data_IF_191607236821
#
_entry.id   IF_191607236821
#
_cell.length_a   1.000
_cell.length_b   1.000
_cell.length_c   1.000
_cell.angle_alpha   90.00
_cell.angle_beta   90.00
_cell.angle_gamma   90.00
#
_symmetry.space_group_name_H-M   'P 1'
#
loop_
_entity.id
_entity.type
_entity.pdbx_description
1 polymer ?
#
# COMPACT_ATOMS: atom_id res chain seq x y z
N UNK A 1 36.35 14.03 41.26
CA UNK A 1 35.03 13.78 41.35
C UNK A 1 34.73 15.60 41.40
N UNK A 2 34.65 16.25 40.32
CA UNK A 2 33.26 16.28 40.37
C UNK A 2 32.91 15.71 39.03
N UNK A 3 32.32 14.66 38.42
CA UNK A 3 31.66 14.27 36.91
C UNK A 3 30.48 15.17 36.75
N UNK A 4 30.89 15.92 35.88
CA UNK A 4 29.48 16.18 34.93
C UNK A 4 28.11 15.79 34.52
N UNK A 5 27.40 15.83 34.89
CA UNK A 5 26.28 14.84 34.39
C UNK A 5 26.12 15.17 32.53
N UNK A 6 26.21 14.14 32.53
CA UNK A 6 26.30 13.86 30.59
C UNK A 6 24.27 13.53 30.49
N UNK A 7 24.01 14.30 30.01
CA UNK A 7 22.31 14.83 30.23
C UNK A 7 21.74 13.88 28.87
N UNK A 8 21.33 12.71 29.00
CA UNK A 8 21.02 11.60 28.08
C UNK A 8 19.85 12.38 27.58
N UNK A 9 20.08 12.99 26.20
CA UNK A 9 19.41 13.37 24.76
C UNK A 9 18.25 12.67 24.94
N UNK A 10 16.89 12.32 25.64
CA UNK A 10 16.03 11.95 25.41
C UNK A 10 15.19 12.36 24.44
N UNK A 11 14.97 11.75 23.55
CA UNK A 11 14.19 12.23 22.34
C UNK A 11 13.02 12.49 22.19
N UNK A 12 12.60 13.35 23.24
CA UNK A 12 10.89 13.46 23.50
C UNK A 12 10.72 14.18 22.19
N UNK A 13 10.45 13.08 21.66
CA UNK A 13 9.18 13.72 20.03
C UNK A 13 8.28 12.39 19.75
N UNK A 14 7.47 12.46 20.89
CA UNK A 14 6.32 11.49 20.55
C UNK A 14 5.16 11.06 21.82
N UNK A 15 5.28 12.72 22.10
CA UNK A 15 4.18 13.15 23.16
C UNK A 15 2.90 13.88 23.31
N UNK A 16 2.26 14.50 22.50
CA UNK A 16 0.85 14.71 21.80
C UNK A 16 0.35 14.22 20.25
N UNK A 17 0.42 12.91 19.95
CA UNK A 17 -0.39 12.22 19.05
C UNK A 17 -1.18 12.32 19.80
N UNK A 18 -2.64 12.42 19.35
CA UNK A 18 -3.93 11.99 19.48
C UNK A 18 -3.94 10.76 18.82
N UNK A 19 -4.94 10.17 20.01
CA UNK A 19 -5.11 8.41 19.66
C UNK A 19 -5.74 8.43 17.98
N UNK A 20 -6.13 9.16 17.38
CA UNK A 20 -6.60 9.23 16.26
C UNK A 20 -5.43 8.98 15.31
N UNK A 21 -4.55 9.95 15.50
CA UNK A 21 -3.30 10.36 14.89
C UNK A 21 -2.80 9.08 14.77
N UNK A 22 -2.28 7.98 16.27
CA UNK A 22 -1.64 7.04 16.34
C UNK A 22 -2.67 5.98 16.10
N UNK A 23 -3.70 5.89 15.78
CA UNK A 23 -4.16 5.16 14.62
C UNK A 23 -4.12 4.90 13.18
N UNK A 24 -3.83 6.59 12.65
CA UNK A 24 -3.65 6.87 11.31
C UNK A 24 -2.21 6.27 10.57
N UNK A 25 -1.42 6.50 11.71
CA UNK A 25 0.00 6.38 11.79
C UNK A 25 0.34 4.89 12.06
N UNK A 26 -0.66 4.15 12.05
CA UNK A 26 -0.68 2.30 12.89
C UNK A 26 -1.33 1.84 11.70
N UNK A 27 -1.75 2.30 10.34
CA UNK A 27 -2.90 1.78 9.63
C UNK A 27 -1.23 1.18 8.55
N UNK A 28 -1.62 -0.12 8.53
CA UNK A 28 -0.66 -0.46 7.64
C UNK A 28 -0.86 -0.61 6.16
N UNK A 29 -1.91 -0.25 5.61
CA UNK A 29 -2.58 0.08 4.39
C UNK A 29 -2.09 1.28 3.65
N UNK A 30 -2.54 2.20 4.21
CA UNK A 30 -1.77 3.82 4.03
C UNK A 30 -0.24 3.51 4.19
N UNK A 31 0.38 2.95 5.35
CA UNK A 31 1.97 3.15 5.24
C UNK A 31 2.67 2.23 4.08
N UNK A 32 1.78 1.32 3.24
CA UNK A 32 2.47 0.49 2.49
C UNK A 32 2.14 1.22 1.16
N UNK A 33 0.70 2.02 1.03
CA UNK A 33 0.90 2.54 -0.20
C UNK A 33 1.85 3.90 -0.50
N UNK A 34 2.04 4.49 0.33
CA UNK A 34 3.32 5.82 0.66
C UNK A 34 4.29 5.07 0.75
N UNK A 35 5.28 4.17 1.08
CA UNK A 35 6.08 3.71 1.16
C UNK A 35 5.95 3.20 -0.21
N UNK A 36 5.19 2.61 -1.30
CA UNK A 36 5.15 2.11 -2.72
C UNK A 36 5.42 3.39 -3.98
N UNK A 37 4.95 4.55 -2.90
CA UNK A 37 4.36 6.39 -4.09
C UNK A 37 6.18 6.60 -3.67
N UNK A 38 6.54 6.37 -2.48
CA UNK A 38 8.22 7.13 -2.27
C UNK A 38 9.20 6.19 -3.06
N UNK A 39 9.14 4.43 -2.83
CA UNK A 39 9.99 3.85 -3.65
C UNK A 39 10.16 4.28 -5.00
N UNK A 40 9.04 4.54 -5.87
CA UNK A 40 8.58 4.67 -7.39
C UNK A 40 8.95 5.88 -7.25
N UNK A 41 9.18 7.24 -6.70
CA UNK A 41 9.72 8.24 -6.45
C UNK A 41 10.55 8.80 -6.66
N UNK A 42 11.52 7.68 -5.94
CA UNK A 42 12.82 7.63 -5.70
C UNK A 42 13.67 7.38 -6.83
N UNK A 43 12.78 6.37 -7.27
CA UNK A 43 13.64 5.06 -8.70
C UNK A 43 13.73 6.39 -9.57
N UNK A 44 12.52 7.10 -9.99
CA UNK A 44 13.10 8.08 -10.74
C UNK A 44 13.79 9.55 -10.98
N UNK A 45 14.13 9.83 -9.53
CA UNK A 45 14.75 10.74 -9.33
C UNK A 45 16.55 10.46 -9.20
N UNK A 46 16.38 9.46 -8.91
CA UNK A 46 17.82 8.77 -9.30
C UNK A 46 18.52 8.29 -10.47
N UNK A 47 18.29 9.61 -11.19
CA UNK A 47 19.08 9.63 -12.97
C UNK A 47 20.05 8.49 -12.67
N UNK A 48 21.24 7.85 -11.80
CA UNK A 48 22.45 7.30 -12.09
C UNK A 48 22.04 6.08 -12.83
N UNK A 49 21.46 5.46 -12.23
CA UNK A 49 20.83 4.07 -12.47
C UNK A 49 19.77 4.28 -12.96
N UNK A 50 19.55 4.08 -14.71
CA UNK A 50 18.78 4.23 -16.13
C UNK A 50 17.70 3.08 -15.79
N UNK A 51 18.33 2.37 -15.04
CA UNK A 51 17.03 0.50 -14.80
C UNK A 51 16.38 0.41 -13.78
N UNK A 52 16.57 2.16 -12.92
CA UNK A 52 16.09 2.31 -11.29
C UNK A 52 14.60 1.62 -11.17
N UNK A 53 14.16 2.39 -12.24
CA UNK A 53 12.21 2.92 -12.23
C UNK A 53 11.61 1.06 -12.54
N UNK A 54 12.79 0.45 -13.30
CA UNK A 54 12.15 -0.78 -13.81
C UNK A 54 12.47 -2.09 -13.12
N UNK A 55 13.62 -2.02 -11.87
CA UNK A 55 13.71 -3.01 -10.85
C UNK A 55 12.77 -2.45 -10.33
N UNK A 56 12.04 -1.53 -10.23
CA UNK A 56 11.23 -0.94 -8.47
C UNK A 56 9.84 -1.41 -9.26
N UNK A 57 9.40 -1.12 -10.68
CA UNK A 57 8.46 -1.45 -10.57
C UNK A 57 8.28 -3.26 -11.09
N UNK A 58 9.03 -3.73 -11.19
CA UNK A 58 9.62 -5.57 -10.79
C UNK A 58 9.09 -5.60 -9.40
N UNK A 59 9.55 -5.21 -8.40
CA UNK A 59 10.15 -5.70 -7.05
C UNK A 59 8.43 -5.28 -6.48
N UNK A 60 7.80 -4.48 -6.90
CA UNK A 60 6.44 -3.58 -6.39
C UNK A 60 5.58 -4.97 -7.12
N UNK A 61 5.23 -5.20 -8.29
CA UNK A 61 4.59 -6.35 -8.73
C UNK A 61 4.89 -7.52 -8.27
N UNK A 62 6.24 -8.24 -8.03
CA UNK A 62 6.61 -8.89 -7.30
C UNK A 62 5.56 -9.20 -5.51
N UNK A 63 5.92 -8.08 -5.07
CA UNK A 63 5.61 -8.50 -3.72
C UNK A 63 3.55 -8.39 -4.15
N UNK A 64 3.05 -7.94 -4.88
CA UNK A 64 1.52 -7.86 -5.31
C UNK A 64 1.41 -8.88 -5.37
N UNK A 65 1.88 -9.77 -6.30
CA UNK A 65 1.49 -11.53 -6.90
C UNK A 65 1.92 -12.16 -5.79
N UNK A 66 2.41 -11.94 -4.95
CA UNK A 66 2.93 -12.82 -3.47
C UNK A 66 1.89 -12.84 -2.80
N UNK A 67 0.82 -11.52 -2.73
CA UNK A 67 0.03 -11.23 -1.24
C UNK A 67 -1.48 -11.77 -2.56
N UNK A 68 -1.37 -11.81 -3.53
CA UNK A 68 -2.29 -12.19 -4.73
C UNK A 68 -2.08 -14.44 -4.48
N UNK A 69 -1.22 -14.43 -4.17
CA UNK A 69 -1.13 -15.81 -4.26
C UNK A 69 -1.34 -16.51 -2.28
N UNK A 70 -0.78 -15.74 -1.46
CA UNK A 70 -1.07 -16.02 -0.66
C UNK A 70 -2.72 -15.52 0.05
N UNK A 71 -3.10 -14.97 -0.75
CA UNK A 71 -4.89 -14.93 -0.34
C UNK A 71 -5.64 -16.28 -1.32
N UNK A 72 -5.04 -16.17 -2.57
CA UNK A 72 -5.57 -17.27 -3.21
C UNK A 72 -5.11 -18.88 -1.97
N UNK A 73 -4.43 -18.88 -1.79
CA UNK A 73 -3.53 -20.13 -0.93
C UNK A 73 -4.57 -20.12 0.33
N UNK A 74 -5.05 -19.40 1.04
CA UNK A 74 -5.92 -19.08 1.69
C UNK A 74 -7.30 -19.24 1.63
N UNK A 75 -7.65 -18.93 0.24
CA UNK A 75 -9.26 -19.12 0.00
C UNK A 75 -9.10 -20.61 -0.43
N UNK A 76 -8.44 -20.75 -1.17
CA UNK A 76 -8.27 -22.61 -0.84
C UNK A 76 -8.45 -23.58 0.29
N UNK A 77 -7.66 -23.00 0.98
CA UNK A 77 -7.68 -23.59 2.71
C UNK A 77 -8.61 -23.58 2.89
N UNK A 78 -9.61 -22.39 3.03
CA UNK A 78 -10.93 -22.31 3.81
C UNK A 78 -12.42 -23.06 3.19
N UNK A 79 -12.23 -22.70 1.49
CA UNK A 79 -13.57 -23.77 0.62
C UNK A 79 -13.18 -24.92 0.91
N UNK A 80 -14.18 -25.76 0.76
CA UNK A 80 -13.95 -27.38 0.56
C UNK A 80 -15.51 -27.27 -0.43
N UNK A 81 -15.86 -28.27 -1.30
CA UNK A 81 -16.32 -28.46 -1.96
C UNK A 81 -16.37 -27.60 -3.59
N UNK A 82 -17.50 -27.52 -4.34
CA UNK A 82 -17.15 -26.95 -5.66
C UNK A 82 -16.74 -25.55 -5.82
N UNK A 83 -16.42 -24.71 -4.65
CA UNK A 83 -15.96 -23.77 -4.42
C UNK A 83 -14.34 -23.85 -4.25
N UNK A 84 -13.61 -24.85 -3.58
CA UNK A 84 -12.82 -25.60 -3.70
C UNK A 84 -12.08 -25.77 -4.80
N UNK A 85 -12.76 -26.45 -5.86
CA UNK A 85 -12.04 -26.32 -7.28
C UNK A 85 -12.06 -25.19 -8.12
N UNK A 86 -12.87 -23.78 -7.75
CA UNK A 86 -12.71 -22.46 -8.70
C UNK A 86 -11.59 -22.12 -7.50
N UNK A 87 -11.29 -21.91 -6.42
CA UNK A 87 -10.15 -21.59 -5.70
C UNK A 87 -8.65 -22.22 -5.86
N UNK A 88 -8.83 -23.25 -6.49
CA UNK A 88 -7.96 -23.85 -7.15
C UNK A 88 -7.41 -23.85 -8.17
N UNK A 89 -8.52 -23.69 -9.61
CA UNK A 89 -7.77 -23.08 -10.67
C UNK A 89 -7.27 -21.60 -10.40
N UNK A 90 -7.82 -20.86 -9.59
CA UNK A 90 -7.28 -19.17 -9.33
C UNK A 90 -5.87 -19.30 -8.69
N UNK A 91 -5.53 -20.20 -7.72
CA UNK A 91 -4.28 -20.38 -6.88
C UNK A 91 -3.18 -20.79 -8.06
N UNK A 92 -3.62 -21.78 -9.13
CA UNK A 92 -2.84 -22.28 -10.19
C UNK A 92 -2.28 -21.10 -11.08
N UNK A 93 -3.59 -20.36 -11.50
CA UNK A 93 -3.31 -19.08 -12.28
C UNK A 93 -2.38 -18.34 -11.46
N UNK A 94 -2.86 -17.83 -10.19
CA UNK A 94 -1.66 -17.33 -9.60
C UNK A 94 0.17 -17.81 -9.57
N UNK A 95 -0.31 -19.19 -9.20
CA UNK A 95 1.36 -19.81 -9.71
C UNK A 95 2.07 -19.56 -10.89
N UNK A 96 1.16 -19.71 -11.72
CA UNK A 96 1.98 -19.38 -12.76
C UNK A 96 2.30 -18.18 -13.43
N UNK A 97 1.73 -17.01 -13.08
CA UNK A 97 1.61 -15.78 -13.12
C UNK A 97 3.24 -15.26 -12.68
N UNK A 98 3.47 -15.71 -10.72
CA UNK A 98 4.60 -16.09 -9.95
C UNK A 98 5.86 -16.25 -10.97
N UNK A 99 5.55 -17.38 -11.84
CA UNK A 99 6.47 -18.05 -12.40
C UNK A 99 7.17 -17.88 -13.31
N UNK A 100 6.38 -17.00 -14.27
CA UNK A 100 6.23 -16.32 -15.38
C UNK A 100 7.31 -15.00 -15.20
N UNK A 101 7.04 -14.21 -13.61
CA UNK A 101 7.75 -12.94 -13.03
C UNK A 101 9.48 -13.20 -12.91
N UNK A 102 9.69 -14.65 -12.77
CA UNK A 102 10.79 -15.03 -11.92
C UNK A 102 11.64 -14.94 -13.18
N UNK A 103 11.19 -15.72 -14.26
CA UNK A 103 12.13 -15.99 -15.51
C UNK A 103 12.40 -14.81 -16.32
N UNK A 104 12.21 -13.93 -16.09
CA UNK A 104 12.07 -12.52 -17.30
C UNK A 104 13.55 -11.67 -16.24
N UNK A 105 14.48 -12.31 -15.74
CA UNK A 105 14.86 -11.40 -14.28
C UNK A 105 16.42 -12.04 -14.61
N UNK A 106 16.79 -11.67 -16.23
CA UNK A 106 18.13 -11.98 -16.93
C UNK A 106 18.78 -11.13 -18.21
N UNK A 107 17.93 -10.52 -18.78
CA UNK A 107 18.37 -9.82 -20.25
C UNK A 107 18.62 -8.56 -20.46
N UNK A 108 19.49 -8.07 -20.66
CA UNK A 108 20.04 -7.11 -21.31
C UNK A 108 18.85 -6.17 -21.56
N UNK A 109 18.08 -5.19 -20.99
CA UNK A 109 17.22 -4.03 -21.57
C UNK A 109 17.71 -3.32 -22.84
N UNK A 110 17.07 -3.43 -23.99
CA UNK A 110 17.09 -2.54 -24.82
C UNK A 110 16.83 -1.44 -24.84
N UNK A 111 17.21 -0.08 -24.96
CA UNK A 111 17.09 1.04 -25.10
C UNK A 111 15.72 1.96 -25.08
N UNK A 112 14.78 0.68 -26.37
CA UNK A 112 13.43 1.15 -26.20
C UNK A 112 12.70 0.24 -24.40
N UNK A 113 13.26 -0.84 -24.16
CA UNK A 113 12.53 -1.31 -23.25
C UNK A 113 12.07 -0.63 -21.90
N UNK A 114 13.88 -0.26 -22.12
CA UNK A 114 14.40 0.73 -20.96
C UNK A 114 12.93 2.19 -20.63
N UNK A 115 12.68 2.52 -21.97
CA UNK A 115 11.45 4.06 -22.25
C UNK A 115 10.49 3.52 -21.69
N UNK A 116 10.04 2.06 -21.82
CA UNK A 116 8.65 1.87 -21.97
C UNK A 116 8.39 1.38 -20.50
N UNK A 117 9.68 0.95 -20.03
CA UNK A 117 9.31 0.37 -18.64
C UNK A 117 9.85 2.23 -17.71
N UNK A 118 10.13 2.85 -18.13
CA UNK A 118 10.35 4.21 -17.04
C UNK A 118 8.70 4.73 -17.40
N UNK A 119 8.09 4.34 -18.10
CA UNK A 119 6.95 5.14 -18.81
C UNK A 119 5.73 4.10 -18.21
N UNK A 120 6.17 3.08 -17.72
CA UNK A 120 4.99 2.15 -17.31
C UNK A 120 5.19 2.32 -15.62
N UNK A 121 6.55 2.63 -15.08
CA UNK A 121 6.95 3.35 -13.85
C UNK A 121 6.12 4.76 -13.48
N UNK A 122 5.79 5.42 -14.23
CA UNK A 122 5.39 6.65 -14.39
C UNK A 122 3.52 6.82 -14.05
N UNK A 123 3.14 5.30 -15.18
CA UNK A 123 1.73 5.52 -14.63
C UNK A 123 1.43 4.93 -13.90
N UNK A 124 2.27 3.37 -13.19
CA UNK A 124 2.13 3.11 -11.86
C UNK A 124 2.46 3.98 -10.60
N UNK A 125 3.48 4.91 -10.40
CA UNK A 125 3.38 6.34 -9.74
C UNK A 125 2.05 6.83 -9.52
N UNK A 126 1.05 7.25 -10.94
CA UNK A 126 0.02 7.73 -10.88
C UNK A 126 -1.18 7.39 -10.35
N UNK A 127 -0.89 5.95 -10.66
CA UNK A 127 -2.35 4.94 -9.85
C UNK A 127 -1.89 4.95 -8.87
N UNK A 128 -0.84 4.61 -7.67
CA UNK A 128 -0.59 4.46 -6.47
C UNK A 128 -1.13 6.21 -5.91
N UNK A 129 -1.12 7.36 -6.59
CA UNK A 129 -1.26 8.38 -6.03
C UNK A 129 -2.42 9.15 -6.15
N UNK A 130 -3.32 7.88 -7.19
CA UNK A 130 -4.92 7.84 -6.98
C UNK A 130 -5.46 7.25 -5.94
N UNK A 131 -4.91 6.31 -6.30
CA UNK A 131 -5.24 5.23 -4.38
C UNK A 131 -4.83 6.28 -3.21
N UNK A 132 -3.97 6.83 -2.99
CA UNK A 132 -3.29 8.07 -2.03
C UNK A 132 -4.67 8.59 -1.60
N UNK A 133 -5.19 9.46 -2.76
CA UNK A 133 -6.28 10.30 -2.49
C UNK A 133 -7.14 9.77 -2.61
N UNK A 134 -8.06 8.52 -2.60
CA UNK A 134 -8.77 8.11 -2.57
C UNK A 134 -9.31 7.33 -1.20
N UNK A 135 -8.07 6.83 -1.08
CA UNK A 135 -7.98 6.28 0.90
C UNK A 135 -7.88 7.82 1.50
N UNK A 136 -7.22 8.48 1.53
CA UNK A 136 -7.52 10.10 1.67
C UNK A 136 -9.13 10.46 1.86
N UNK A 137 -9.78 10.63 0.70
CA UNK A 137 -11.02 11.07 0.82
C UNK A 137 -12.34 9.88 1.18
N UNK A 138 -12.05 9.09 1.52
CA UNK A 138 -12.60 7.61 2.08
C UNK A 138 -12.89 7.83 3.57
N UNK A 139 -11.41 7.94 4.10
CA UNK A 139 -11.26 8.46 5.35
C UNK A 139 -11.84 9.80 6.08
N UNK A 140 -11.77 10.71 5.30
CA UNK A 140 -12.80 12.15 5.33
C UNK A 140 -14.26 11.95 5.30
N UNK A 141 -14.57 11.07 4.51
CA UNK A 141 -16.16 11.02 4.24
C UNK A 141 -16.80 10.80 5.31
N UNK A 142 -16.05 9.14 6.13
CA UNK A 142 -16.54 8.38 6.90
C UNK A 142 -16.77 9.47 8.28
N UNK A 143 -15.98 10.77 8.29
CA UNK A 143 -16.32 11.48 9.45
C UNK A 143 -17.45 12.66 9.47
N UNK A 144 -17.99 12.89 8.10
CA UNK A 144 -18.78 14.02 8.00
C UNK A 144 -20.44 13.01 7.95
N UNK A 145 -20.60 12.27 8.02
CA UNK A 145 -21.91 11.63 8.24
C UNK A 145 -22.15 11.25 9.50
N UNK A 146 -21.62 11.39 10.44
CA UNK A 146 -21.52 11.67 12.28
C UNK A 146 -22.13 12.64 12.43
N UNK A 147 -21.88 13.63 11.45
CA UNK A 147 -22.76 15.01 12.06
C UNK A 147 -24.34 15.35 11.85
N UNK A 148 -25.24 14.32 11.34
CA UNK A 148 -26.24 14.51 10.56
C UNK A 148 -27.83 13.99 11.46
N UNK A 149 -27.35 13.28 12.65
CA UNK A 149 -28.40 12.94 13.51
C UNK A 149 -28.34 13.06 14.91
N UNK A 150 -28.81 14.43 15.52
CA UNK A 150 -29.32 14.97 16.42
C UNK A 150 -30.15 16.05 16.33
N UNK A 151 -31.15 15.82 15.88
CA UNK A 151 -32.48 16.60 15.91
C UNK A 151 -32.86 16.16 16.91
N UNK A 152 -33.54 15.82 18.40
CA UNK A 152 -34.28 16.01 19.20
C UNK A 152 -35.98 15.61 18.72
N UNK A 153 -36.62 14.70 19.18
CA UNK A 153 -38.27 14.93 18.52
C UNK A 153 -39.11 15.90 18.70
N UNK A 154 -39.43 16.74 18.11
CA UNK A 154 -40.20 18.08 19.06
C UNK A 154 -41.58 16.78 18.93
N UNK A 155 -41.52 17.24 20.48
CA UNK A 155 -43.06 16.03 20.71
C UNK A 155 -43.89 17.01 21.05
N UNK A 156 -45.15 17.88 21.02
CA UNK A 156 -46.33 18.74 20.82
C UNK A 156 -46.53 17.87 21.85
N UNK A 157 -46.67 18.26 23.27
CA UNK A 157 -47.64 18.09 24.39
C UNK A 157 -48.94 19.07 23.82
N UNK A 158 -49.87 18.45 23.86
CA UNK A 158 -50.94 19.08 23.62
C UNK A 158 -51.41 20.04 24.95
N UNK A 159 -52.21 21.08 24.15
CA UNK A 159 -53.70 21.62 25.46
C UNK A 159 -55.14 22.09 24.08
#
# INVERSE_FOLDING_TARGET
>A
MPDGPTGKVVNHRKWSMTALQSVMESDESKNDVVKRMNSLARALEEHEDKSGPIRTVRELNHEQLKLEFFFAQKDTALKRGARDLHARKELKVAESKSCRVCEHGGEDEDAVKIQEGSQVAVEMLRDVRSQYEVLFNCIISDTDENLLFEQPPNFPYGN
#
